data_IF_092195688708
#
_entry.id   IF_092195688708
#
_cell.length_a   1.000
_cell.length_b   1.000
_cell.length_c   1.000
_cell.angle_alpha   90.00
_cell.angle_beta   90.00
_cell.angle_gamma   90.00
#
_symmetry.space_group_name_H-M   'P 1'
#
loop_
_entity.id
_entity.type
_entity.pdbx_description
1 polymer ?
#
# COMPACT_ATOMS: atom_id res chain seq x y z
N UNK A 1 -1.93 5.49 11.54
CA UNK A 1 -1.71 5.37 9.90
C UNK A 1 -1.98 3.81 9.73
N UNK A 2 -2.78 4.03 8.39
CA UNK A 2 -3.37 2.65 8.07
C UNK A 2 -2.09 1.18 7.72
N UNK A 3 -0.81 1.79 6.93
CA UNK A 3 -0.26 0.81 7.42
C UNK A 3 0.19 0.38 8.43
N UNK A 4 0.76 1.75 9.34
CA UNK A 4 1.27 0.95 10.70
C UNK A 4 0.43 0.23 11.44
N UNK A 5 -1.16 0.21 11.34
CA UNK A 5 -1.86 -0.04 11.67
C UNK A 5 -2.42 -1.83 11.38
N UNK A 6 -2.12 -2.38 10.37
CA UNK A 6 -1.89 -3.55 9.40
C UNK A 6 -0.43 -3.93 10.18
N UNK A 7 0.79 -3.05 10.41
CA UNK A 7 1.95 -4.00 11.07
C UNK A 7 1.98 -4.31 12.56
N UNK A 8 0.73 -3.66 12.94
CA UNK A 8 0.25 -3.67 15.00
C UNK A 8 -0.37 -4.92 14.57
N UNK A 9 -1.78 -4.74 14.08
CA UNK A 9 -2.69 -5.96 14.16
C UNK A 9 -1.65 -7.06 13.44
N UNK A 10 -0.82 -7.13 12.71
CA UNK A 10 -0.10 -8.59 12.28
C UNK A 10 0.80 -9.03 13.69
N UNK A 11 1.12 -8.14 14.35
CA UNK A 11 2.07 -8.96 16.02
C UNK A 11 1.11 -8.99 16.66
N UNK A 12 0.44 -8.40 17.46
CA UNK A 12 -0.49 -8.38 18.32
C UNK A 12 -1.77 -8.65 18.90
N UNK A 13 -1.81 -9.30 19.72
CA UNK A 13 -3.36 -9.84 19.90
C UNK A 13 -4.47 -8.60 19.73
N UNK A 14 -5.55 -8.90 19.23
CA UNK A 14 -6.39 -7.52 19.07
C UNK A 14 -6.69 -6.92 20.54
N UNK A 15 -7.14 -7.56 21.15
CA UNK A 15 -7.70 -6.75 22.72
C UNK A 15 -6.26 -5.85 23.08
N UNK A 16 -5.28 -5.87 22.75
CA UNK A 16 -4.18 -5.02 22.63
C UNK A 16 -3.92 -3.60 22.17
N UNK A 17 -5.05 -3.53 20.83
CA UNK A 17 -5.51 -2.30 20.33
C UNK A 17 -6.47 -1.78 20.52
N UNK A 18 -6.21 -0.59 20.93
CA UNK A 18 -7.37 0.53 21.46
C UNK A 18 -8.62 1.31 20.26
N UNK A 19 -7.51 2.01 19.45
CA UNK A 19 -7.56 2.42 18.41
C UNK A 19 -7.22 2.10 16.86
N UNK A 20 -8.22 2.67 16.07
CA UNK A 20 -7.18 2.05 14.46
C UNK A 20 -7.34 3.20 13.65
N UNK A 21 -6.49 3.43 12.74
CA UNK A 21 -7.29 4.44 11.73
C UNK A 21 -8.36 4.17 10.70
N UNK A 22 -9.43 5.29 10.27
CA UNK A 22 -10.50 5.36 9.44
C UNK A 22 -10.63 4.21 8.45
N UNK A 23 -9.75 4.19 7.79
CA UNK A 23 -9.56 3.49 6.70
C UNK A 23 -8.79 1.84 6.81
N UNK A 24 -8.86 1.64 8.07
CA UNK A 24 -8.92 0.19 8.59
C UNK A 24 -10.23 -0.04 8.36
N UNK A 25 -11.35 0.16 8.61
CA UNK A 25 -12.79 -0.18 8.63
C UNK A 25 -13.52 -0.17 6.92
N UNK A 26 -12.46 0.23 5.99
CA UNK A 26 -13.23 -0.03 4.98
C UNK A 26 -12.96 -0.83 3.77
N UNK A 27 -13.44 -2.01 3.53
CA UNK A 27 -12.69 -3.35 3.04
C UNK A 27 -12.22 -3.07 1.43
N UNK A 28 -12.01 -1.83 1.06
CA UNK A 28 -11.24 -1.86 0.03
C UNK A 28 -9.98 -1.05 0.39
N UNK A 29 -9.79 -0.56 1.14
CA UNK A 29 -8.64 -0.40 1.93
C UNK A 29 -7.96 -0.77 2.95
N UNK A 30 -8.30 -1.94 3.38
CA UNK A 30 -7.72 -2.94 4.23
C UNK A 30 -8.29 -4.66 4.21
N UNK A 31 -7.56 -5.37 4.77
CA UNK A 31 -7.75 -6.79 4.93
C UNK A 31 -8.77 -7.42 6.10
N UNK A 32 -8.41 -6.54 7.23
CA UNK A 32 -9.04 -6.60 8.53
C UNK A 32 -10.40 -5.87 8.53
N UNK A 33 -10.90 -5.58 7.28
CA UNK A 33 -12.47 -4.61 7.89
C UNK A 33 -13.37 -5.21 8.91
N UNK A 34 -13.53 -6.38 9.02
CA UNK A 34 -14.40 -7.47 9.59
C UNK A 34 -13.74 -7.00 11.01
N UNK A 35 -12.17 -7.31 11.53
CA UNK A 35 -12.26 -7.06 12.92
C UNK A 35 -11.95 -6.10 12.84
N UNK A 36 -11.76 -5.04 12.43
CA UNK A 36 -11.30 -3.29 12.69
C UNK A 36 -13.10 -2.66 13.47
N UNK A 37 -14.03 -3.31 12.44
CA UNK A 37 -15.42 -2.87 12.91
C UNK A 37 -15.64 -3.47 14.04
N UNK A 38 -15.31 -4.39 15.02
CA UNK A 38 -15.23 -4.84 16.42
C UNK A 38 -14.60 -3.81 17.35
N UNK A 39 -13.89 -2.92 17.14
CA UNK A 39 -13.28 -1.71 17.70
C UNK A 39 -13.93 -0.63 17.80
N UNK A 40 -14.01 -0.23 19.36
CA UNK A 40 -15.43 0.83 19.52
C UNK A 40 -14.83 2.03 19.22
N UNK A 41 -13.27 2.11 18.56
CA UNK A 41 -13.11 3.62 18.62
C UNK A 41 -12.01 3.73 16.78
N UNK A 42 -12.42 4.12 16.52
CA UNK A 42 -12.08 4.84 15.22
C UNK A 42 -11.30 6.41 14.55
N UNK A 43 -10.04 6.44 14.56
CA UNK A 43 -9.53 7.86 14.41
C UNK A 43 -9.63 8.25 13.01
N UNK A 44 -10.48 9.35 13.19
CA UNK A 44 -10.46 10.21 11.67
C UNK A 44 -9.32 10.97 11.57
N UNK A 45 -9.08 11.29 10.25
CA UNK A 45 -7.46 12.48 9.82
C UNK A 45 -7.38 13.38 10.98
N UNK A 46 -8.74 13.99 11.46
CA UNK A 46 -8.69 15.42 12.47
C UNK A 46 -8.74 14.78 13.67
N UNK A 47 -8.41 13.87 14.36
CA UNK A 47 -8.27 13.78 15.48
C UNK A 47 -7.54 14.51 16.12
N UNK A 48 -8.26 14.77 17.58
CA UNK A 48 -7.24 15.77 18.50
C UNK A 48 -6.74 14.82 19.61
N UNK A 49 -5.90 15.95 20.31
CA UNK A 49 -4.82 14.84 21.01
C UNK A 49 -5.42 15.01 22.21
N UNK A 50 -6.54 15.30 22.54
CA UNK A 50 -7.75 14.98 23.33
C UNK A 50 -8.43 13.64 23.43
N UNK A 51 -8.60 13.97 22.18
CA UNK A 51 -9.50 12.47 21.82
C UNK A 51 -8.04 11.29 21.98
N UNK A 52 -7.07 11.06 21.37
CA UNK A 52 -5.91 10.01 22.09
C UNK A 52 -5.90 9.87 23.37
N UNK A 53 -5.81 10.93 24.33
CA UNK A 53 -5.37 10.78 25.48
C UNK A 53 -6.79 10.66 26.50
N UNK A 54 -8.13 10.40 26.11
CA UNK A 54 -9.14 10.23 26.26
C UNK A 54 -9.11 8.59 26.46
N UNK A 55 -8.49 8.24 25.17
CA UNK A 55 -7.97 6.50 25.21
C UNK A 55 -7.62 6.07 26.19
N UNK A 56 -6.59 6.60 26.65
CA UNK A 56 -5.40 6.41 27.59
C UNK A 56 -4.50 5.45 27.29
N UNK A 57 -3.92 5.56 25.96
CA UNK A 57 -2.74 4.60 25.66
C UNK A 57 -2.03 4.06 26.08
N UNK A 58 -0.89 3.34 26.23
CA UNK A 58 -0.12 3.01 27.22
C UNK A 58 1.32 2.86 25.89
N UNK A 59 0.98 3.09 24.63
CA UNK A 59 2.06 3.56 23.51
C UNK A 59 1.18 3.92 22.40
N UNK A 60 2.33 4.64 21.18
CA UNK A 60 1.25 5.36 20.22
C UNK A 60 2.92 5.09 19.28
N UNK A 61 2.34 4.31 18.59
CA UNK A 61 3.22 4.03 16.52
C UNK A 61 2.79 5.20 15.77
N UNK A 62 3.68 5.54 15.60
CA UNK A 62 3.41 7.09 14.64
C UNK A 62 4.49 7.01 13.52
N UNK A 63 4.19 7.32 12.35
CA UNK A 63 5.39 7.99 11.47
C UNK A 63 5.75 9.55 11.71
N UNK A 64 7.31 9.46 10.81
CA UNK A 64 7.57 10.66 11.09
C UNK A 64 6.75 11.50 10.12
N UNK A 65 5.95 11.38 9.26
CA UNK A 65 5.34 12.55 9.04
C UNK A 65 3.76 12.54 9.57
N UNK A 66 3.17 12.34 10.93
CA UNK A 66 2.74 12.50 11.88
C UNK A 66 3.08 14.23 12.42
N UNK A 67 4.03 14.72 12.16
CA UNK A 67 4.17 15.87 12.42
C UNK A 67 4.93 16.48 14.35
N UNK A 68 6.34 16.75 14.35
CA UNK A 68 7.05 16.53 15.28
C UNK A 68 5.98 17.27 16.46
N UNK A 69 5.51 18.48 16.34
CA UNK A 69 4.51 19.33 17.36
C UNK A 69 3.31 18.35 17.84
N UNK A 70 2.87 17.36 16.96
CA UNK A 70 1.60 16.42 17.55
C UNK A 70 2.62 15.53 18.43
N UNK A 71 3.67 15.13 17.69
CA UNK A 71 4.52 13.48 18.66
C UNK A 71 4.81 14.56 19.93
N UNK A 72 5.45 15.72 19.90
CA UNK A 72 5.88 16.30 21.20
C UNK A 72 4.39 16.60 22.28
N UNK A 73 3.51 16.90 21.73
CA UNK A 73 2.03 17.05 22.35
C UNK A 73 1.88 15.75 23.05
N UNK A 74 1.36 14.42 22.34
CA UNK A 74 1.89 13.26 23.09
C UNK A 74 2.88 12.68 23.63
N UNK A 75 4.08 12.98 23.87
CA UNK A 75 4.63 12.78 24.85
C UNK A 75 5.20 13.69 26.46
N UNK A 76 4.81 15.20 26.13
CA UNK A 76 4.11 16.55 27.29
C UNK A 76 2.70 16.02 27.63
N UNK A 77 1.86 14.87 27.40
CA UNK A 77 0.91 13.99 27.86
C UNK A 77 1.42 13.07 28.79
N UNK A 78 2.23 12.54 28.73
CA UNK A 78 3.17 11.88 29.67
C UNK A 78 2.61 10.04 28.82
N UNK A 79 2.45 10.28 27.19
CA UNK A 79 2.44 8.80 26.49
C UNK A 79 3.61 8.67 25.77
N UNK A 80 4.13 7.74 25.77
CA UNK A 80 5.28 7.44 24.49
C UNK A 80 4.55 7.41 23.55
N UNK A 81 6.13 7.96 22.48
CA UNK A 81 5.11 7.61 21.31
C UNK A 81 6.76 7.04 20.57
N UNK A 82 6.18 5.64 20.13
CA UNK A 82 7.42 5.35 19.06
C UNK A 82 7.48 5.46 17.79
N UNK A 83 8.49 6.52 17.17
CA UNK A 83 7.97 6.97 15.52
C UNK A 83 8.58 6.13 14.83
N UNK A 84 7.89 5.34 13.75
CA UNK A 84 8.82 5.05 12.53
C UNK A 84 9.17 5.89 11.29
N UNK A 85 10.29 5.51 10.45
CA UNK A 85 10.50 5.51 9.10
C UNK A 85 9.70 5.59 8.02
N UNK A 86 9.31 6.35 6.83
CA UNK A 86 8.41 5.79 5.73
C UNK A 86 9.24 4.57 5.35
N UNK A 87 8.11 3.74 4.72
CA UNK A 87 8.68 2.70 4.06
C UNK A 87 8.32 2.98 2.67
N UNK A 88 9.33 3.02 1.71
CA UNK A 88 9.41 2.88 0.45
C UNK A 88 9.51 1.62 -0.31
N UNK A 89 10.37 0.30 0.35
CA UNK A 89 10.58 -1.20 -0.29
C UNK A 89 10.39 -1.94 0.76
N UNK A 90 10.06 -3.01 -0.16
CA UNK A 90 10.02 -4.50 0.87
C UNK A 90 11.13 -4.12 1.74
N UNK A 91 12.50 -3.96 1.97
CA UNK A 91 13.20 -4.07 3.04
C UNK A 91 13.15 -3.18 4.38
N UNK A 92 12.84 -1.69 3.67
CA UNK A 92 12.25 -0.97 4.65
C UNK A 92 10.89 -1.70 5.53
N UNK A 93 9.56 -2.17 4.61
CA UNK A 93 8.45 -2.84 5.30
C UNK A 93 9.34 -3.75 6.74
N UNK A 94 10.18 -4.51 5.96
CA UNK A 94 11.13 -5.67 7.07
C UNK A 94 11.31 -5.32 8.21
N UNK A 95 11.85 -4.04 8.11
CA UNK A 95 12.78 -3.26 9.14
C UNK A 95 11.88 -2.74 10.04
N UNK A 96 10.70 -1.92 9.55
CA UNK A 96 9.35 -1.32 10.74
C UNK A 96 8.76 -2.70 10.96
N UNK A 97 8.45 -3.28 10.71
CA UNK A 97 8.39 -5.03 10.88
C UNK A 97 8.92 -5.46 12.10
N UNK A 98 10.15 -5.44 12.26
CA UNK A 98 11.16 -5.91 13.16
C UNK A 98 11.19 -4.47 14.26
N UNK A 99 11.26 -3.23 13.91
CA UNK A 99 11.15 -2.14 14.70
C UNK A 99 9.97 -1.83 15.79
N UNK A 100 8.88 -2.16 15.15
CA UNK A 100 7.27 -2.27 15.89
C UNK A 100 7.56 -3.36 16.92
N UNK A 101 8.04 -4.79 16.01
CA UNK A 101 7.96 -6.03 17.15
C UNK A 101 8.58 -5.91 18.37
N UNK A 102 9.59 -4.87 18.57
CA UNK A 102 10.33 -4.70 19.69
C UNK A 102 9.85 -3.73 20.33
N UNK A 103 9.24 -3.07 19.46
CA UNK A 103 8.67 -1.74 20.60
C UNK A 103 7.38 -1.95 20.93
N UNK A 104 6.57 -3.05 20.35
CA UNK A 104 5.50 -3.82 21.57
C UNK A 104 6.15 -5.05 22.23
N UNK A 105 6.99 -5.25 22.44
CA UNK A 105 7.76 -6.51 23.04
C UNK A 105 7.06 -8.24 22.00
N UNK A 106 7.31 -7.99 20.62
CA UNK A 106 6.43 -9.15 19.84
C UNK A 106 7.74 -8.98 18.87
N UNK A 107 8.75 -9.16 19.58
CA UNK A 107 10.27 -9.46 18.67
C UNK A 107 10.30 -10.87 17.76
N UNK A 108 9.26 -11.94 18.43
CA UNK A 108 9.52 -13.42 17.58
C UNK A 108 8.08 -13.38 17.01
N UNK A 109 6.73 -12.92 17.21
CA UNK A 109 5.89 -12.71 15.89
C UNK A 109 6.47 -11.76 14.60
N UNK A 110 7.24 -10.83 15.28
CA UNK A 110 7.48 -10.00 13.95
C UNK A 110 8.95 -10.87 13.29
N UNK A 111 9.68 -11.55 13.20
CA UNK A 111 10.22 -12.44 12.88
C UNK A 111 9.51 -13.51 11.89
N UNK A 112 8.41 -14.34 12.88
CA UNK A 112 7.65 -15.28 11.86
C UNK A 112 7.12 -14.74 11.04
N UNK A 113 6.32 -12.73 10.96
CA UNK A 113 5.99 -12.39 10.01
C UNK A 113 6.65 -12.32 8.70
N UNK A 114 7.74 -11.42 9.35
CA UNK A 114 9.33 -11.51 8.07
C UNK A 114 9.32 -13.04 7.45
N UNK A 115 9.39 -13.66 8.20
CA UNK A 115 9.22 -15.20 7.25
C UNK A 115 8.36 -15.39 6.10
N UNK A 116 7.38 -15.27 7.05
CA UNK A 116 5.97 -15.60 6.23
C UNK A 116 6.03 -14.49 4.80
N UNK A 117 6.15 -13.39 4.93
CA UNK A 117 6.30 -12.46 4.06
C UNK A 117 7.26 -12.60 2.80
N UNK A 118 8.71 -13.15 3.59
CA UNK A 118 9.41 -13.51 2.63
C UNK A 118 9.07 -15.05 1.85
N UNK A 119 8.88 -15.78 2.34
CA UNK A 119 7.89 -17.32 1.96
C UNK A 119 6.76 -16.77 0.33
N UNK A 120 6.37 -15.81 0.32
CA UNK A 120 5.24 -15.51 -0.36
C UNK A 120 6.05 -14.48 -1.42
N UNK A 121 6.98 -13.84 -1.12
CA UNK A 121 8.07 -13.21 -2.12
C UNK A 121 8.92 -14.48 -3.08
N UNK A 122 9.57 -15.35 -2.35
CA UNK A 122 10.47 -16.63 -3.21
C UNK A 122 9.39 -17.25 -4.10
N UNK A 123 7.87 -17.26 -3.44
CA UNK A 123 6.53 -17.79 -4.48
C UNK A 123 6.72 -17.44 -5.68
N UNK A 124 6.38 -15.50 -5.52
CA UNK A 124 5.89 -14.79 -6.50
C UNK A 124 7.13 -14.82 -7.34
N UNK A 125 8.56 -14.67 -7.00
CA UNK A 125 9.84 -14.82 -7.70
C UNK A 125 9.96 -16.15 -8.77
N UNK A 126 9.38 -17.17 -8.24
CA UNK A 126 9.67 -18.66 -8.80
C UNK A 126 8.43 -18.93 -9.86
N UNK A 127 7.30 -18.03 -9.64
CA UNK A 127 6.44 -17.73 -10.46
C UNK A 127 6.89 -17.24 -11.74
N UNK A 128 6.98 -16.30 -11.47
CA UNK A 128 7.15 -14.91 -12.83
C UNK A 128 8.71 -15.37 -13.02
N UNK A 129 9.70 -16.04 -13.01
CA UNK A 129 10.84 -16.58 -13.68
C UNK A 129 10.20 -17.76 -14.08
N UNK A 130 9.15 -18.46 -14.23
CA UNK A 130 8.67 -19.82 -14.79
C UNK A 130 8.36 -19.05 -16.01
N UNK A 131 7.17 -18.13 -15.89
CA UNK A 131 6.78 -17.34 -17.02
C UNK A 131 7.37 -17.15 -18.00
N UNK A 132 7.09 -17.34 -19.51
CA UNK A 132 7.48 -17.40 -20.92
C UNK A 132 7.38 -16.06 -21.66
N UNK A 133 6.85 -15.46 -20.91
CA UNK A 133 6.36 -13.79 -21.21
C UNK A 133 7.35 -12.61 -21.33
N UNK A 134 7.37 -11.87 -21.89
CA UNK A 134 8.32 -10.48 -21.95
C UNK A 134 7.74 -9.41 -20.87
N UNK A 135 8.41 -9.48 -20.57
CA UNK A 135 8.21 -8.42 -18.52
C UNK A 135 7.40 -6.94 -19.57
N UNK A 136 5.76 -6.74 -18.80
CA UNK A 136 5.14 -5.67 -19.27
C UNK A 136 5.89 -4.84 -18.32
N UNK A 137 5.22 -3.57 -19.02
CA UNK A 137 5.27 -2.06 -17.97
C UNK A 137 3.76 -1.14 -17.57
N UNK A 138 3.95 -1.05 -16.96
CA UNK A 138 2.92 -0.46 -15.94
C UNK A 138 3.15 1.13 -15.74
N UNK A 139 2.39 1.84 -15.45
CA UNK A 139 1.76 3.02 -15.24
C UNK A 139 0.78 3.54 -13.81
N UNK A 140 1.11 3.57 -12.69
CA UNK A 140 0.11 3.93 -11.74
C UNK A 140 -0.20 5.42 -11.88
N UNK A 141 -1.63 5.96 -12.08
CA UNK A 141 -2.07 6.55 -12.71
C UNK A 141 -3.25 7.35 -11.09
N UNK A 142 -2.99 8.07 -10.01
CA UNK A 142 -3.59 8.51 -8.89
C UNK A 142 -4.24 9.45 -9.03
N UNK A 143 -5.53 9.53 -8.70
CA UNK A 143 -6.89 10.55 -8.71
C UNK A 143 -5.98 11.66 -7.56
N UNK A 144 -5.93 10.78 -6.34
CA UNK A 144 -5.46 12.15 -5.44
C UNK A 144 -3.87 12.27 -5.12
N UNK A 145 -3.12 11.65 -5.45
CA UNK A 145 -2.15 11.87 -5.62
C UNK A 145 -0.91 11.51 -7.17
N UNK A 146 -1.04 12.88 -7.45
CA UNK A 146 -0.29 13.25 -9.17
C UNK A 146 1.54 12.87 -9.16
N UNK A 147 1.88 12.69 -7.64
CA UNK A 147 3.15 12.61 -7.63
C UNK A 147 3.91 11.50 -7.30
N UNK A 148 2.82 10.41 -6.93
CA UNK A 148 3.33 9.19 -6.33
C UNK A 148 3.53 8.16 -8.20
N UNK A 149 4.21 7.45 -7.92
CA UNK A 149 4.61 6.00 -8.52
C UNK A 149 5.80 5.93 -9.45
N UNK A 150 6.85 7.20 -9.29
CA UNK A 150 7.57 6.97 -10.05
C UNK A 150 8.86 5.91 -9.31
N UNK A 151 10.22 6.62 -9.94
CA UNK A 151 11.70 5.60 -9.35
C UNK A 151 11.78 5.47 -7.90
N UNK A 152 12.07 4.98 -7.08
CA UNK A 152 12.14 4.81 -6.18
C UNK A 152 10.76 5.34 -4.88
N UNK A 153 9.54 4.82 -5.55
CA UNK A 153 8.10 4.75 -5.01
C UNK A 153 8.37 3.04 -4.28
N UNK A 154 7.47 3.10 -3.58
CA UNK A 154 6.81 1.79 -3.00
C UNK A 154 6.37 1.06 -4.31
N UNK A 155 5.75 1.54 -5.42
CA UNK A 155 4.90 1.30 -6.52
C UNK A 155 6.37 0.22 -6.74
N UNK A 156 7.48 0.79 -7.48
CA UNK A 156 8.64 0.64 -8.41
C UNK A 156 9.14 -0.21 -7.50
N UNK A 157 8.96 -0.63 -6.52
CA UNK A 157 9.51 -1.99 -5.58
C UNK A 157 8.77 -2.97 -5.93
N UNK A 158 7.73 -2.76 -5.50
CA UNK A 158 6.31 -3.66 -6.32
C UNK A 158 6.57 -4.45 -8.04
N UNK A 159 6.77 -3.30 -8.63
CA UNK A 159 7.16 -3.48 -10.17
C UNK A 159 8.44 -4.60 -9.92
N UNK A 160 9.48 -4.83 -9.66
CA UNK A 160 10.65 -5.49 -9.61
C UNK A 160 10.06 -6.90 -8.81
N UNK A 161 9.16 -6.51 -7.62
CA UNK A 161 8.86 -7.79 -6.85
C UNK A 161 8.11 -8.85 -8.36
N UNK A 162 7.58 -8.03 -8.83
CA UNK A 162 6.17 -8.67 -9.80
C UNK A 162 6.73 -8.79 -11.10
N UNK A 163 8.15 -8.69 -11.44
CA UNK A 163 8.90 -8.71 -12.95
C UNK A 163 8.76 -8.03 -13.77
N UNK A 164 7.82 -6.87 -13.31
CA UNK A 164 7.28 -5.94 -14.33
C UNK A 164 8.50 -4.50 -14.73
N UNK A 165 8.14 -3.87 -15.62
CA UNK A 165 8.70 -2.12 -15.35
C UNK A 165 7.48 -1.49 -14.58
N UNK A 166 8.63 -0.63 -14.13
CA UNK A 166 7.81 0.71 -14.14
C UNK A 166 7.75 1.82 -15.00
N UNK A 167 6.68 1.90 -16.02
CA UNK A 167 7.10 2.72 -17.25
C UNK A 167 7.75 4.37 -16.81
N UNK A 168 7.05 5.32 -15.72
CA UNK A 168 7.63 6.16 -15.80
C UNK A 168 8.85 6.17 -14.80
N UNK A 169 9.93 5.08 -14.04
CA UNK A 169 10.91 4.91 -14.10
C UNK A 169 12.25 4.64 -15.28
N UNK A 170 11.69 3.66 -16.30
CA UNK A 170 12.32 3.72 -17.08
C UNK A 170 12.62 5.16 -17.87
N UNK A 171 11.96 5.71 -18.00
CA UNK A 171 11.68 7.47 -18.63
C UNK A 171 12.63 8.50 -17.68
N UNK A 172 13.10 8.01 -16.26
CA UNK A 172 13.93 8.77 -15.33
C UNK A 172 13.04 9.67 -14.59
N UNK A 173 11.42 9.55 -14.60
CA UNK A 173 10.81 10.08 -13.59
C UNK A 173 10.85 9.60 -12.08
N UNK A 174 11.11 10.33 -11.24
CA UNK A 174 11.18 10.27 -9.81
C UNK A 174 10.01 10.31 -9.09
N UNK A 175 10.20 9.20 -7.84
CA UNK A 175 8.70 9.71 -6.84
C UNK A 175 9.07 10.70 -6.58
N UNK A 176 8.13 11.81 -6.17
CA UNK A 176 7.61 12.82 -6.36
C UNK A 176 7.76 13.97 -7.37
N UNK A 177 7.69 13.42 -8.87
CA UNK A 177 7.61 14.11 -9.74
C UNK A 177 6.39 13.74 -10.30
N UNK A 178 5.56 15.13 -11.58
CA UNK A 178 4.34 14.88 -11.16
C UNK A 178 3.90 13.89 -12.56
N UNK A 179 2.88 13.27 -12.14
CA UNK A 179 2.56 12.14 -13.33
C UNK A 179 1.40 12.69 -14.26
N UNK A 180 1.86 13.56 -14.85
CA UNK A 180 0.73 14.39 -15.80
C UNK A 180 0.84 13.01 -17.41
N UNK A 181 -0.03 14.17 -18.14
CA UNK A 181 -0.42 13.74 -19.45
C UNK A 181 1.12 13.34 -20.45
N UNK A 182 1.80 14.56 -20.01
CA UNK A 182 3.18 14.46 -21.02
C UNK A 182 3.94 13.43 -20.46
N UNK A 183 3.99 12.98 -18.73
CA UNK A 183 4.78 11.71 -18.81
C UNK A 183 4.20 10.58 -19.17
N UNK A 184 2.76 9.97 -19.27
CA UNK A 184 2.04 9.24 -19.96
C UNK A 184 2.43 8.70 -21.57
N UNK A 185 2.59 9.82 -22.14
CA UNK A 185 2.55 10.10 -23.34
C UNK A 185 4.43 9.37 -24.02
N UNK A 186 4.85 9.52 -23.03
CA UNK A 186 6.14 9.68 -23.27
C UNK A 186 6.60 8.33 -22.26
N UNK A 187 6.24 8.00 -21.47
CA UNK A 187 6.44 6.23 -20.70
C UNK A 187 5.95 5.11 -21.32
N UNK A 188 4.62 5.63 -21.95
CA UNK A 188 3.63 4.89 -22.95
C UNK A 188 4.00 3.38 -22.42
N UNK A 189 3.02 3.29 -21.07
CA UNK A 189 3.17 1.78 -20.91
C UNK A 189 2.33 0.72 -21.79
N UNK A 190 2.54 -0.62 -20.95
CA UNK A 190 1.40 -1.31 -21.56
C UNK A 190 0.22 -1.22 -20.86
N UNK A 191 -0.30 -1.08 -19.54
CA UNK A 191 -1.27 -0.98 -18.81
C UNK A 191 -1.01 0.36 -17.95
N UNK A 192 -2.47 0.49 -17.67
CA UNK A 192 -2.44 2.00 -16.79
C UNK A 192 -3.25 1.16 -15.23
N UNK A 193 -2.57 1.71 -14.50
CA UNK A 193 -3.49 1.35 -12.73
C UNK A 193 -3.76 2.31 -12.54
N UNK A 194 -5.42 2.45 -12.47
CA UNK A 194 -5.80 3.29 -11.89
C UNK A 194 -6.61 3.01 -10.06
N UNK A 195 -5.87 4.27 -9.47
CA UNK A 195 -5.99 4.62 -8.04
C UNK A 195 -7.16 5.86 -8.12
N UNK A 196 -8.08 5.04 -7.86
CA UNK A 196 -9.45 5.80 -6.77
C UNK A 196 -8.94 5.95 -5.37
N UNK A 197 -8.60 7.24 -4.29
CA UNK A 197 -9.05 7.27 -2.98
C UNK A 197 -9.95 6.19 -2.87
N UNK A 198 -9.96 6.05 -1.30
CA UNK A 198 -11.15 4.91 -0.45
C UNK A 198 -12.46 6.42 -0.15
N UNK A 199 -11.41 7.76 0.02
CA UNK A 199 -12.27 8.66 0.28
C UNK A 199 -13.07 8.70 -0.87
N UNK A 200 -13.04 8.54 -2.02
CA UNK A 200 -13.41 9.03 -3.30
C UNK A 200 -14.67 7.62 -3.62
N UNK A 201 -15.05 6.68 -3.06
CA UNK A 201 -15.88 5.53 -3.50
C UNK A 201 -17.01 5.79 -3.95
N UNK A 202 -17.88 6.40 -3.63
CA UNK A 202 -18.88 6.59 -3.86
C UNK A 202 -18.54 7.88 -5.50
N UNK A 203 -17.84 8.06 -5.90
CA UNK A 203 -17.16 8.45 -7.16
C UNK A 203 -17.08 7.10 -7.98
N UNK A 204 -17.71 7.23 -9.56
CA UNK A 204 -18.02 6.46 -10.44
C UNK A 204 -16.63 6.04 -11.09
N UNK A 205 -16.36 4.35 -9.80
CA UNK A 205 -15.15 4.02 -11.01
C UNK A 205 -15.03 3.81 -12.37
N UNK A 206 -16.15 3.44 -12.83
CA UNK A 206 -16.50 3.07 -14.32
C UNK A 206 -16.53 4.19 -15.05
N UNK A 207 -16.62 5.35 -14.74
CA UNK A 207 -16.64 6.91 -15.09
C UNK A 207 -14.89 7.09 -15.08
N UNK A 208 -14.55 7.11 -13.90
CA UNK A 208 -12.84 7.50 -14.27
C UNK A 208 -12.50 6.84 -15.12
N UNK A 209 -12.56 5.40 -15.10
CA UNK A 209 -12.14 4.73 -16.64
C UNK A 209 -12.26 5.23 -17.96
N UNK A 210 -13.61 5.47 -17.27
CA UNK A 210 -14.42 5.84 -18.90
C UNK A 210 -13.19 7.08 -19.59
N UNK A 211 -13.85 7.97 -18.65
CA UNK A 211 -12.85 9.38 -18.66
C UNK A 211 -11.55 9.05 -19.27
N UNK A 212 -10.90 8.33 -18.78
CA UNK A 212 -9.06 8.15 -18.83
C UNK A 212 -9.61 7.41 -20.68
N UNK A 213 -10.23 6.73 -21.11
CA UNK A 213 -10.65 5.34 -22.21
C UNK A 213 -10.79 6.50 -23.55
N UNK A 214 -11.45 7.55 -22.84
CA UNK A 214 -12.17 8.72 -23.91
C UNK A 214 -11.44 10.17 -23.93
N UNK A 215 -10.26 10.32 -23.60
CA UNK A 215 -9.44 11.08 -23.71
C UNK A 215 -8.45 11.03 -25.07
N UNK A 216 -8.93 12.34 -25.91
CA UNK A 216 -8.56 11.97 -26.85
C UNK A 216 -6.83 12.35 -27.10
N UNK A 217 -6.24 13.08 -25.91
CA UNK A 217 -4.59 12.92 -26.01
C UNK A 217 -3.78 11.42 -26.05
N UNK A 218 -4.85 10.58 -25.29
CA UNK A 218 -4.33 9.17 -24.80
C UNK A 218 -4.84 8.06 -26.16
N UNK A 219 -5.69 8.47 -26.82
CA UNK A 219 -6.77 7.85 -27.58
C UNK A 219 -5.72 6.62 -28.66
N UNK A 220 -4.60 7.05 -29.15
CA UNK A 220 -3.57 6.75 -29.34
C UNK A 220 -2.70 5.33 -28.68
N UNK A 221 -2.57 5.30 -27.60
CA UNK A 221 -1.92 4.56 -26.97
C UNK A 221 -2.42 3.01 -26.84
N UNK A 222 -1.22 2.45 -26.88
CA UNK A 222 -1.84 0.77 -26.80
C UNK A 222 -1.88 -0.05 -25.49
N UNK A 223 -1.97 0.64 -24.34
CA UNK A 223 -2.66 0.36 -23.32
C UNK A 223 -3.88 0.48 -23.30
N UNK A 224 -4.51 1.99 -24.03
CA UNK A 224 -5.79 2.72 -24.54
C UNK A 224 -6.48 1.77 -24.95
N UNK A 225 -6.15 1.45 -26.68
CA UNK A 225 -6.56 0.96 -27.68
C UNK A 225 -7.15 -0.33 -27.43
N UNK A 226 -6.21 -1.15 -26.77
CA UNK A 226 -5.80 -2.57 -26.20
C UNK A 226 -7.01 -2.49 -24.47
N UNK A 227 -7.74 -1.98 -24.34
CA UNK A 227 -8.21 -1.64 -22.94
C UNK A 227 -7.54 -2.21 -21.70
N UNK A 228 -6.33 -2.05 -21.48
CA UNK A 228 -5.39 -2.20 -20.39
C UNK A 228 -5.29 -1.08 -19.73
N UNK A 229 -6.27 -1.03 -19.31
CA UNK A 229 -6.65 0.61 -18.39
C UNK A 229 -7.40 -0.16 -17.24
N UNK A 230 -6.93 -0.42 -15.79
CA UNK A 230 -6.97 -1.71 -15.39
C UNK A 230 -7.10 -0.59 -13.33
N UNK A 231 -8.32 -0.69 -12.78
CA UNK A 231 -9.05 -0.70 -11.54
C UNK A 231 -8.17 -1.24 -11.08
N UNK A 232 -7.47 -0.84 -9.52
CA UNK A 232 -6.57 -1.31 -8.90
C UNK A 232 -6.92 -0.89 -7.35
N UNK A 233 -7.60 -1.61 -6.14
CA UNK A 233 -8.28 -1.18 -4.88
C UNK A 233 -6.59 -0.57 -3.82
N UNK A 234 -6.98 0.59 -3.48
CA UNK A 234 -6.35 1.43 -3.01
C UNK A 234 -5.23 0.16 -1.39
N UNK A 235 -6.16 -0.85 -1.00
CA UNK A 235 -5.26 -1.89 -0.84
C UNK A 235 -4.17 -2.94 -0.89
N UNK A 236 -3.74 -2.42 -2.53
CA UNK A 236 -3.15 -3.00 -3.28
C UNK A 236 -2.16 -2.08 -3.42
N UNK A 237 -2.44 -0.74 -4.01
CA UNK A 237 -1.35 0.62 -4.37
C UNK A 237 -0.57 1.26 -3.19
N UNK A 238 -1.33 1.50 -2.16
CA UNK A 238 -0.43 2.04 -1.12
C UNK A 238 -0.20 0.79 0.00
N UNK A 239 -0.60 -0.26 0.20
CA UNK A 239 0.07 -1.15 0.96
C UNK A 239 1.64 -1.56 1.60
N UNK A 240 2.00 -0.41 1.79
CA UNK A 240 3.43 -0.63 2.41
C UNK A 240 3.33 -1.03 3.83
N UNK A 241 3.05 -2.40 3.62
CA UNK A 241 3.39 -3.50 5.22
C UNK A 241 2.89 -4.86 4.55
N UNK A 242 3.16 -5.56 5.70
CA UNK A 242 3.04 -6.78 5.17
C UNK A 242 2.38 -7.66 3.91
N UNK A 243 1.13 -7.11 3.59
CA UNK A 243 0.29 -7.34 3.06
C UNK A 243 0.30 -7.28 1.53
N UNK A 244 1.58 -6.34 1.04
CA UNK A 244 2.23 -6.09 -0.44
C UNK A 244 2.44 -6.81 -1.37
N UNK A 245 2.59 -8.62 -1.06
CA UNK A 245 2.55 -9.76 -1.42
C UNK A 245 1.51 -9.66 -1.85
N UNK A 246 0.07 -9.56 -1.66
CA UNK A 246 -0.90 -9.58 -2.68
C UNK A 246 -1.35 -8.42 -4.21
N UNK A 247 -0.35 -7.47 -3.56
CA UNK A 247 -0.38 -6.54 -4.33
C UNK A 247 0.58 -6.96 -5.75
N UNK A 248 1.64 -7.59 -5.43
CA UNK A 248 2.50 -8.23 -6.34
C UNK A 248 1.90 -8.97 -7.08
N UNK A 249 1.38 -9.84 -6.73
CA UNK A 249 0.46 -11.18 -7.30
C UNK A 249 -0.44 -10.46 -8.31
N UNK A 250 -1.16 -9.28 -7.54
CA UNK A 250 -2.42 -8.54 -8.71
C UNK A 250 -1.46 -8.19 -9.98
N UNK A 251 -0.28 -7.22 -9.61
CA UNK A 251 0.64 -6.88 -11.01
C UNK A 251 1.11 -8.08 -11.94
N UNK A 252 1.85 -9.26 -11.31
CA UNK A 252 1.97 -10.01 -11.92
C UNK A 252 0.60 -10.65 -12.91
N UNK A 253 -0.31 -10.75 -12.29
CA UNK A 253 -1.47 -11.55 -13.05
C UNK A 253 -2.06 -10.98 -14.05
N UNK A 254 -1.69 -9.16 -13.92
CA UNK A 254 -1.81 -8.70 -15.29
C UNK A 254 -0.96 -8.75 -16.12
N UNK A 255 -0.12 -8.73 -15.78
CA UNK A 255 1.23 -9.24 -17.05
C UNK A 255 1.76 -10.33 -17.83
N UNK A 256 1.28 -11.53 -16.75
CA UNK A 256 1.78 -12.81 -17.22
C UNK A 256 0.49 -13.52 -17.74
N UNK A 257 -0.95 -13.09 -17.35
CA UNK A 257 -2.25 -14.07 -17.22
C UNK A 257 -2.56 -15.12 -15.86
N UNK A 258 -3.01 -14.22 -15.02
CA UNK A 258 -3.32 -15.42 -14.05
C UNK A 258 -2.64 -16.45 -13.21
N UNK A 259 -0.98 -16.23 -12.96
CA UNK A 259 -0.03 -17.55 -12.71
C UNK A 259 -0.38 -17.60 -11.28
N UNK A 260 -0.94 -16.91 -10.51
CA UNK A 260 -1.50 -16.52 -8.81
C UNK A 260 -3.01 -16.66 -9.34
N UNK A 261 -3.66 -18.27 -9.48
CA UNK A 261 -5.18 -18.12 -9.54
C UNK A 261 -5.79 -18.73 -7.85
N UNK A 262 -6.75 -18.59 -7.64
CA UNK A 262 -7.55 -19.47 -6.65
C UNK A 262 -6.69 -19.28 -5.24
N UNK A 263 -5.95 -18.51 -4.67
CA UNK A 263 -5.48 -18.05 -4.16
C UNK A 263 -6.20 -17.24 -2.97
N UNK A 264 -6.66 -17.45 -1.36
CA UNK A 264 -7.34 -16.50 -0.60
C UNK A 264 -6.52 -15.78 -0.21
N UNK A 265 -6.49 -14.56 -0.30
CA UNK A 265 -5.88 -13.10 0.36
C UNK A 265 -6.21 -13.39 1.92
N UNK A 266 -5.47 -13.38 2.81
CA UNK A 266 -5.49 -13.70 3.99
C UNK A 266 -4.35 -12.38 4.30
N UNK A 267 -4.94 -12.38 5.93
CA UNK A 267 -4.11 -11.14 6.48
C UNK A 267 -2.67 -11.58 7.20
N UNK A 268 -1.92 -11.43 6.53
CA UNK A 268 -0.55 -12.02 7.27
C UNK A 268 0.11 -11.68 8.69
N UNK A 269 0.01 -12.31 9.63
CA UNK A 269 0.08 -12.29 11.59
C UNK A 269 1.42 -13.30 11.28
N UNK A 270 2.26 -13.03 12.52
CA UNK A 270 3.09 -13.31 13.25
C UNK A 270 3.19 -14.58 13.95
N UNK A 271 1.37 -14.93 14.56
CA UNK A 271 1.30 -15.99 15.16
C UNK A 271 0.40 -16.93 14.72
#
# INVERSE_FOLDING_TARGET
>A
HFNLDNIVMGLVDEERVIALSKSMYDASASYISTEAIKKPTKLNYDFSSEQVLALKPDLIIARESTGENRIQTYRAMGIPVYVVSNANNVEEIKKQIQEIGQAVGESERAEKLQQRMQTQLDYIKSKVDSASMKPKSMMLVSKMNHNYGGKGSFFDDMCHFAGVKNAPAEIGVLNGQLMDKEVMLRANPDYFLLSLSWELKHDNKDGYKKEFLEDPALANMEAVKNNRVCYLKDKYLYASNQNCVWAIKKIANLAYGNIFTDEEEVFLKGY
#
